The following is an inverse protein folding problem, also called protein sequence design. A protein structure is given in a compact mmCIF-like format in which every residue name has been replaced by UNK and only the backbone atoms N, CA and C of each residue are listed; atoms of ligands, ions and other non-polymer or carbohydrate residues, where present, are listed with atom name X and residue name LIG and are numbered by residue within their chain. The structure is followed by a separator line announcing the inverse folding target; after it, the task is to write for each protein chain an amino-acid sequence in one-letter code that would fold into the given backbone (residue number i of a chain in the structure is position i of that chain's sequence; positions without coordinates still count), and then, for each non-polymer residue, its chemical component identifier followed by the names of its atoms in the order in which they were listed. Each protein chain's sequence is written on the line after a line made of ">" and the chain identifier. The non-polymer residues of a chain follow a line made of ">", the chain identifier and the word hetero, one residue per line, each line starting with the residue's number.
data_IF_869963876089
#
_entry.id   IF_869963876089
#
_cell.length_a   1.000
_cell.length_b   1.000
_cell.length_c   1.000
_cell.angle_alpha   90.00
_cell.angle_beta   90.00
_cell.angle_gamma   90.00
#
_symmetry.space_group_name_H-M   'P 1'
#
loop_
_entity.id
_entity.type
_entity.pdbx_description
1 polymer ?
#
# COMPACT_ATOMS: atom_id res chain seq x y z
N UNK A 1 3.02 1.32 -1.94
CA UNK A 1 3.48 0.00 -2.58
C UNK A 1 2.37 -0.82 -2.60
N UNK A 2 2.16 -0.71 -4.10
CA UNK A 2 0.92 -1.99 -4.44
C UNK A 2 0.63 -3.22 -4.47
N UNK A 3 -0.18 -3.82 -2.90
CA UNK A 3 0.17 -4.92 -2.48
C UNK A 3 -0.37 -5.64 -3.55
N UNK A 4 0.13 -6.60 -3.79
CA UNK A 4 -1.02 -8.25 -4.55
C UNK A 4 -0.83 -8.09 -6.27
N UNK A 5 -0.14 -6.91 -7.07
CA UNK A 5 -0.10 -6.66 -8.22
C UNK A 5 1.33 -6.95 -9.10
N UNK A 6 2.41 -7.00 -7.86
CA UNK A 6 3.68 -7.24 -8.75
C UNK A 6 3.82 -8.66 -7.92
N UNK A 7 4.68 -9.52 -8.98
CA UNK A 7 5.12 -10.57 -8.51
C UNK A 7 6.47 -10.57 -8.28
N UNK A 8 7.40 -10.65 -7.12
CA UNK A 8 8.81 -10.65 -6.97
C UNK A 8 9.20 -11.86 -6.35
N UNK A 9 10.68 -11.72 -6.50
CA UNK A 9 11.52 -13.02 -6.58
C UNK A 9 12.05 -13.22 -5.17
N UNK A 10 11.95 -12.25 -4.09
CA UNK A 10 12.85 -12.74 -3.11
C UNK A 10 12.27 -11.42 -2.02
N UNK A 11 10.88 -11.07 -1.97
CA UNK A 11 10.68 -9.60 -0.98
C UNK A 11 11.20 -8.77 -1.48
N UNK A 12 11.84 -8.04 -0.54
CA UNK A 12 12.41 -6.47 -0.81
C UNK A 12 13.87 -6.42 -0.41
N UNK A 13 14.62 -7.29 -1.06
CA UNK A 13 15.72 -7.93 -0.68
C UNK A 13 16.97 -6.53 -1.82
N UNK A 14 17.89 -6.48 -1.71
CA UNK A 14 18.89 -6.31 -3.11
C UNK A 14 18.69 -7.22 -4.07
N UNK A 15 18.79 -6.97 -5.55
CA UNK A 15 18.37 -7.98 -6.52
C UNK A 15 17.54 -8.76 -6.96
N UNK A 16 16.01 -8.48 -5.80
CA UNK A 16 14.66 -8.44 -5.89
C UNK A 16 14.30 -7.93 -7.35
N UNK A 17 13.75 -8.59 -8.25
CA UNK A 17 12.96 -7.97 -9.33
C UNK A 17 11.97 -8.31 -9.07
N UNK A 18 10.65 -7.31 -9.82
CA UNK A 18 9.16 -7.55 -9.57
C UNK A 18 8.90 -7.04 -10.74
N UNK A 19 7.97 -8.41 -11.01
CA UNK A 19 7.27 -7.94 -12.26
C UNK A 19 5.71 -7.52 -12.50
N UNK A 20 5.46 -6.48 -12.85
CA UNK A 20 4.25 -6.41 -13.63
C UNK A 20 3.46 -6.76 -14.08
N UNK A 21 2.95 -7.64 -14.63
CA UNK A 21 1.28 -8.01 -15.80
C UNK A 21 0.41 -7.22 -16.28
N UNK A 22 0.84 -6.79 -17.50
CA UNK A 22 -0.44 -5.74 -17.81
C UNK A 22 -1.48 -6.44 -18.65
N UNK A 23 -2.76 -6.64 -18.70
CA UNK A 23 -3.41 -6.61 -19.74
C UNK A 23 -2.73 -6.12 -21.24
N UNK A 24 -2.24 -4.92 -21.43
CA UNK A 24 -1.10 -4.85 -22.51
C UNK A 24 0.19 -5.08 -22.31
N UNK A 25 0.87 -6.48 -22.73
CA UNK A 25 1.97 -6.51 -22.74
C UNK A 25 3.27 -5.65 -23.10
N UNK A 26 2.75 -4.46 -24.03
CA UNK A 26 3.85 -3.89 -24.09
C UNK A 26 3.78 -2.72 -22.68
N UNK A 27 3.27 -2.60 -21.54
CA UNK A 27 3.25 -2.11 -20.53
C UNK A 27 3.55 -2.73 -19.07
N UNK A 28 3.97 -3.85 -19.51
CA UNK A 28 4.80 -4.91 -18.69
C UNK A 28 5.95 -4.27 -18.41
N UNK A 29 6.40 -4.33 -17.26
CA UNK A 29 7.59 -3.47 -16.43
C UNK A 29 7.99 -4.59 -15.46
N UNK A 30 9.73 -4.46 -16.08
CA UNK A 30 10.46 -5.57 -14.14
C UNK A 30 11.08 -4.33 -14.16
N UNK A 31 11.08 -4.00 -12.23
CA UNK A 31 11.72 -3.15 -11.08
C UNK A 31 12.24 -4.39 -10.60
N UNK A 32 13.54 -3.62 -10.54
CA UNK A 32 14.56 -4.08 -9.59
C UNK A 32 15.60 -3.45 -8.84
N UNK A 33 15.40 -3.74 -7.66
CA UNK A 33 16.51 -3.36 -6.01
C UNK A 33 18.10 -2.55 -6.30
N UNK A 34 18.20 -2.40 -7.33
CA UNK A 34 19.69 -2.22 -7.39
C UNK A 34 20.97 -1.87 -6.02
N UNK A 35 22.14 -2.31 -6.04
CA UNK A 35 22.85 -2.24 -5.24
C UNK A 35 22.95 -0.71 -4.50
N UNK A 36 22.72 0.18 -4.81
CA UNK A 36 22.47 1.77 -4.32
C UNK A 36 21.25 1.34 -3.47
N UNK A 37 20.56 0.79 -3.26
CA UNK A 37 19.07 0.12 -2.74
C UNK A 37 18.21 1.15 -3.15
N UNK A 38 18.21 1.63 -4.47
CA UNK A 38 16.95 1.81 -4.81
C UNK A 38 16.53 1.04 -5.81
N UNK A 39 15.10 1.25 -6.32
CA UNK A 39 14.48 0.36 -7.82
C UNK A 39 15.04 1.22 -9.04
N UNK A 40 15.01 0.18 -10.19
CA UNK A 40 15.58 0.84 -10.96
C UNK A 40 14.22 1.93 -11.97
N UNK A 41 13.29 1.46 -11.62
CA UNK A 41 12.47 2.09 -12.13
C UNK A 41 10.74 2.87 -10.72
N UNK A 42 10.37 3.42 -10.96
CA UNK A 42 8.74 3.49 -10.30
C UNK A 42 7.55 2.78 -9.97
N UNK A 43 7.27 2.26 -9.53
CA UNK A 43 5.85 1.59 -9.71
C UNK A 43 5.04 2.40 -10.07
N UNK A 44 4.57 1.71 -11.14
CA UNK A 44 3.61 2.56 -12.11
C UNK A 44 2.25 1.57 -12.32
N UNK A 45 1.12 1.98 -12.42
CA UNK A 45 0.22 1.12 -12.89
C UNK A 45 -0.15 0.99 -14.46
N UNK A 46 -0.67 0.12 -14.65
CA UNK A 46 -1.40 -0.17 -16.27
C UNK A 46 -2.23 0.83 -16.60
N UNK A 47 -2.53 0.92 -17.89
CA UNK A 47 -3.14 2.51 -18.12
C UNK A 47 -4.94 1.79 -18.35
N UNK A 48 -4.96 0.61 -18.26
CA UNK A 48 -5.67 0.19 -18.83
C UNK A 48 -6.53 -0.52 -17.48
N UNK A 49 -6.40 -1.33 -16.88
CA UNK A 49 -6.50 -1.93 -15.42
C UNK A 49 -7.37 -1.51 -14.58
N UNK A 50 -8.95 -2.04 -14.47
CA UNK A 50 -9.89 -1.54 -13.99
C UNK A 50 -10.08 -2.22 -13.00
N UNK A 51 -10.97 -2.10 -11.92
CA UNK A 51 -11.49 -3.12 -10.78
C UNK A 51 -11.84 -2.29 -9.67
N UNK A 52 -12.72 -3.19 -8.77
CA UNK A 52 -12.80 -3.08 -7.70
C UNK A 52 -11.73 -4.21 -6.92
N UNK A 53 -11.17 -3.05 -5.54
CA UNK A 53 -10.74 -3.64 -4.48
C UNK A 53 -12.27 -4.03 -2.95
N UNK A 54 -11.92 -5.21 -2.53
CA UNK A 54 -12.08 -5.64 -1.10
C UNK A 54 -11.59 -4.08 -0.24
N UNK A 55 -12.47 -3.81 0.98
CA UNK A 55 -11.90 -2.53 1.75
C UNK A 55 -10.65 -3.77 2.86
N UNK A 56 -9.95 -2.77 2.82
CA UNK A 56 -8.70 -3.10 3.83
C UNK A 56 -9.10 -4.08 5.00
N UNK A 57 -8.24 -5.05 5.81
CA UNK A 57 -8.99 -5.55 6.49
C UNK A 57 -8.53 -5.15 8.02
N UNK A 58 -9.65 -5.23 9.21
CA UNK A 58 -9.31 -4.48 10.34
C UNK A 58 -8.12 -4.79 10.69
N UNK A 59 -7.06 -4.24 11.43
CA UNK A 59 -5.95 -4.36 11.35
C UNK A 59 -5.09 -3.67 13.19
N UNK A 60 -5.72 -4.40 14.20
CA UNK A 60 -5.16 -3.28 15.18
C UNK A 60 -5.15 -2.22 15.79
N UNK A 61 -6.56 -1.52 15.51
CA UNK A 61 -6.84 -0.57 15.64
C UNK A 61 -6.11 1.05 14.65
N UNK A 62 -6.41 0.45 13.44
CA UNK A 62 -5.75 1.13 12.11
C UNK A 62 -7.24 1.73 11.26
N UNK A 63 -7.62 2.18 10.88
CA UNK A 63 -8.46 3.14 10.31
C UNK A 63 -7.95 4.13 9.11
N UNK A 64 -8.66 3.37 8.09
CA UNK A 64 -8.23 3.87 6.54
C UNK A 64 -9.31 4.57 6.06
N UNK A 65 -8.79 6.07 5.69
CA UNK A 65 -9.65 7.33 4.38
C UNK A 65 -9.58 7.10 3.06
N UNK A 66 -10.40 7.14 2.45
CA UNK A 66 -10.45 6.47 1.44
C UNK A 66 -11.51 7.45 0.40
N UNK A 67 -10.84 8.75 0.10
CA UNK A 67 -11.81 9.69 -0.22
C UNK A 67 -11.92 9.69 -2.00
N UNK A 68 -11.29 8.93 -3.16
CA UNK A 68 -11.58 8.62 -3.91
C UNK A 68 -12.33 7.23 -4.21
N UNK A 69 -12.26 6.58 -3.00
CA UNK A 69 -12.87 5.11 -3.33
C UNK A 69 -11.91 4.18 -3.11
N UNK A 70 -12.16 2.89 -3.84
CA UNK A 70 -11.79 1.55 -3.19
C UNK A 70 -11.47 0.87 -4.76
N UNK A 71 -11.52 1.96 -5.91
CA UNK A 71 -10.90 1.23 -7.22
C UNK A 71 -9.70 0.90 -7.23
N UNK A 72 -9.23 -0.02 -8.20
CA UNK A 72 -7.72 -0.11 -8.30
C UNK A 72 -7.16 0.97 -8.76
N UNK A 73 -6.07 1.51 -7.73
CA UNK A 73 -5.82 2.55 -8.23
C UNK A 73 -5.94 4.23 -7.18
N UNK A 74 -7.03 3.54 -6.82
CA UNK A 74 -7.84 4.45 -5.39
C UNK A 74 -6.86 4.53 -4.44
N UNK A 75 -6.73 5.71 -3.55
CA UNK A 75 -5.13 5.74 -2.92
C UNK A 75 -6.49 6.26 -1.23
N UNK A 76 -6.10 4.96 -0.61
CA UNK A 76 -6.68 5.06 1.17
C UNK A 76 -5.26 5.51 2.07
N UNK A 77 -5.57 6.37 2.85
CA UNK A 77 -4.18 7.05 4.22
C UNK A 77 -4.81 6.12 5.71
N UNK A 78 -3.42 5.54 5.72
CA UNK A 78 -4.11 5.02 7.09
C UNK A 78 -3.80 5.58 8.50
N UNK A 79 -4.81 5.42 9.47
CA UNK A 79 -4.37 6.23 10.71
C UNK A 79 -4.17 5.25 11.76
N UNK A 80 -3.89 5.51 12.95
CA UNK A 80 -4.08 4.69 13.95
C UNK A 80 -5.17 5.15 15.02
N UNK A 81 -6.25 4.61 15.30
CA UNK A 81 -7.18 5.14 16.06
C UNK A 81 -6.94 5.00 16.96
N UNK A 82 -7.35 5.81 17.62
CA UNK A 82 -7.11 6.52 19.40
C UNK A 82 -8.00 6.34 19.62
N UNK A 83 -7.40 4.86 20.35
CA UNK A 83 -8.35 4.19 21.19
C UNK A 83 -8.34 5.53 22.77
N UNK A 84 -9.13 6.81 22.70
CA UNK A 84 -9.26 7.25 24.13
C UNK A 84 -9.75 6.48 24.99
N UNK A 85 -8.96 6.11 25.91
CA UNK A 85 -9.18 5.42 27.15
C UNK A 85 -9.16 6.86 28.15
N UNK A 86 -10.80 7.07 28.08
CA UNK A 86 -11.39 7.99 28.83
C UNK A 86 -11.13 7.67 30.27
N UNK A 87 -10.18 7.18 30.74
CA UNK A 87 -10.29 7.39 32.61
C UNK A 87 -9.17 8.89 32.67
N UNK A 88 -10.05 9.57 32.11
CA UNK A 88 -9.55 11.36 32.71
C UNK A 88 -10.52 11.57 33.83
N UNK A 89 -9.71 10.54 35.28
CA UNK A 89 -9.60 10.91 36.31
C UNK A 89 -8.42 11.24 36.74
N UNK A 90 -8.32 12.79 36.57
CA UNK A 90 -7.48 13.81 37.71
C UNK A 90 -8.27 14.01 38.32
N UNK A 91 -8.08 13.71 40.03
CA UNK A 91 -9.23 14.17 40.89
C UNK A 91 -7.83 15.45 41.10
N UNK A 92 -8.61 17.12 41.09
CA UNK A 92 -7.92 17.95 41.11
C UNK A 92 -7.77 18.03 42.77
N UNK A 93 -6.75 17.66 43.42
CA UNK A 93 -6.70 17.68 44.70
C UNK A 93 -6.74 19.30 45.01
N UNK A 94 -7.41 19.61 45.84
CA UNK A 94 -7.99 20.82 46.70
C UNK A 94 -7.67 21.02 48.00
#
# INVERSE_FOLDING_TARGET
>A
MFQGLYSCTNGLHYDTCCTLQCPDASENIEICCAKDGKWTAEFTMCSTLRGSCSPPPDLNSVEYSCDQGMEIGDVCYPTCAVVVNMDLHDPVVL
#
